data_IF_403805904324
#
_entry.id   IF_403805904324
#
_cell.length_a   1.000
_cell.length_b   1.000
_cell.length_c   1.000
_cell.angle_alpha   90.00
_cell.angle_beta   90.00
_cell.angle_gamma   90.00
#
_symmetry.space_group_name_H-M   'P 1'
#
loop_
_entity.id
_entity.type
_entity.pdbx_description
1 polymer ?
#
# COMPACT_ATOMS: atom_id res chain seq x y z
N UNK A 1 3.05 3.92 -18.09
CA UNK A 1 3.43 3.98 -17.18
C UNK A 1 2.31 4.68 -15.97
N UNK A 2 2.31 4.11 -14.80
CA UNK A 2 1.35 3.90 -13.74
C UNK A 2 2.17 5.34 -13.05
N UNK A 3 1.13 6.09 -13.18
CA UNK A 3 1.47 7.69 -11.86
C UNK A 3 1.64 6.72 -10.53
N UNK A 4 2.89 7.47 -9.20
CA UNK A 4 2.70 6.88 -7.92
C UNK A 4 3.43 8.63 -7.14
N UNK A 5 2.30 8.97 -6.63
CA UNK A 5 2.80 10.34 -5.72
C UNK A 5 2.60 10.32 -4.87
N UNK A 6 2.95 11.36 -3.70
CA UNK A 6 2.50 10.98 -2.38
C UNK A 6 1.30 10.70 -1.46
N UNK A 7 0.52 10.90 -2.04
CA UNK A 7 -1.10 10.83 -1.71
C UNK A 7 -2.07 10.23 -2.46
N UNK A 8 -1.54 9.43 -3.77
CA UNK A 8 -2.15 8.95 -4.78
C UNK A 8 -1.46 8.03 -5.48
N UNK A 9 -2.11 6.97 -6.49
CA UNK A 9 -1.47 6.01 -7.15
C UNK A 9 -2.33 5.59 -8.07
N UNK A 10 -2.09 5.19 -9.48
CA UNK A 10 -2.82 4.88 -10.36
C UNK A 10 -3.05 2.88 -10.61
N UNK A 11 -4.14 2.48 -11.15
CA UNK A 11 -4.07 1.42 -11.35
C UNK A 11 -4.91 0.68 -12.62
N UNK A 12 -4.44 -0.37 -13.43
CA UNK A 12 -5.43 -0.36 -14.67
C UNK A 12 -6.49 -1.33 -14.05
N UNK A 13 -7.34 -1.25 -14.39
CA UNK A 13 -8.45 -2.39 -13.99
C UNK A 13 -9.32 -2.88 -15.42
N UNK A 14 -8.91 -4.33 -15.82
CA UNK A 14 -9.43 -5.11 -16.80
C UNK A 14 -11.24 -5.16 -16.77
N UNK A 15 -11.59 -5.03 -17.97
CA UNK A 15 -12.98 -5.60 -18.21
C UNK A 15 -14.37 -6.16 -17.14
N UNK A 16 -13.01 -7.07 -17.18
CA UNK A 16 -13.78 -8.70 -16.00
C UNK A 16 -13.77 -8.28 -14.86
N UNK A 17 -12.89 -7.59 -14.15
CA UNK A 17 -12.76 -7.27 -12.83
C UNK A 17 -13.68 -5.83 -12.56
N UNK A 18 -13.81 -5.13 -13.61
CA UNK A 18 -14.58 -4.28 -13.64
C UNK A 18 -16.09 -4.63 -13.79
N UNK A 19 -16.49 -6.05 -14.23
CA UNK A 19 -17.89 -6.16 -14.48
C UNK A 19 -18.31 -6.78 -13.19
N UNK A 20 -17.15 -7.80 -12.47
CA UNK A 20 -17.39 -8.82 -11.31
C UNK A 20 -16.84 -8.29 -10.34
N UNK A 21 -16.72 -7.39 -9.90
CA UNK A 21 -16.47 -6.56 -8.73
C UNK A 21 -17.47 -5.21 -8.55
N UNK A 22 -17.07 -4.68 -7.24
CA UNK A 22 -17.41 -3.52 -6.84
C UNK A 22 -17.27 -2.12 -7.44
N UNK A 23 -15.90 -2.39 -8.39
CA UNK A 23 -14.74 -1.14 -8.53
C UNK A 23 -15.77 -0.92 -9.84
N UNK A 24 -16.38 -1.54 -11.02
CA UNK A 24 -17.00 -0.90 -11.63
C UNK A 24 -17.78 0.53 -11.94
N UNK A 25 -18.89 0.20 -10.91
CA UNK A 25 -19.77 1.13 -10.18
C UNK A 25 -19.03 2.48 -8.91
N UNK A 26 -17.77 2.35 -9.11
CA UNK A 26 -17.36 3.30 -8.18
C UNK A 26 -17.10 4.88 -9.16
N UNK A 27 -17.45 5.54 -8.05
CA UNK A 27 -17.43 7.48 -8.52
C UNK A 27 -16.25 8.32 -7.84
N UNK A 28 -15.70 9.30 -8.67
CA UNK A 28 -14.98 10.25 -7.60
C UNK A 28 -15.33 10.73 -6.24
N UNK A 29 -14.85 10.24 -5.49
CA UNK A 29 -15.22 10.64 -4.06
C UNK A 29 -15.59 9.30 -3.30
N UNK A 30 -15.67 8.06 -3.79
CA UNK A 30 -16.49 7.00 -3.28
C UNK A 30 -15.26 6.54 -2.18
N UNK A 31 -15.34 5.97 -0.93
CA UNK A 31 -14.44 5.47 -0.08
C UNK A 31 -14.51 4.20 -0.93
N UNK A 32 -12.76 3.58 -0.83
CA UNK A 32 -12.45 2.28 -0.86
C UNK A 32 -11.39 1.74 0.07
N UNK A 33 -11.39 0.76 0.24
CA UNK A 33 -10.67 -0.06 1.34
C UNK A 33 -9.43 -0.49 0.77
N UNK A 34 -8.25 0.51 1.62
CA UNK A 34 -6.81 -0.28 1.29
C UNK A 34 -6.17 -1.30 1.99
N UNK A 35 -5.95 -1.89 1.67
CA UNK A 35 -5.20 -3.36 2.07
C UNK A 35 -3.62 -3.08 1.68
N UNK A 36 -2.97 -3.41 2.33
CA UNK A 36 -1.31 -3.71 2.39
C UNK A 36 -1.71 -5.01 2.07
N UNK A 37 -0.02 -5.78 1.24
CA UNK A 37 0.02 -6.64 0.95
C UNK A 37 0.96 -7.65 1.89
N UNK A 38 0.64 -8.79 2.52
CA UNK A 38 1.12 -9.36 3.51
C UNK A 38 2.54 -9.99 3.28
N UNK A 39 2.63 -10.11 1.89
CA UNK A 39 4.45 -10.08 1.51
C UNK A 39 5.07 -9.09 1.63
N UNK A 40 4.77 -7.84 1.56
CA UNK A 40 5.78 -7.00 1.90
C UNK A 40 5.78 -6.34 3.30
N UNK A 41 5.17 -6.72 3.74
CA UNK A 41 5.61 -7.23 5.59
C UNK A 41 6.56 -8.32 5.57
N UNK A 42 6.64 -9.57 4.96
CA UNK A 42 7.37 -10.46 5.40
C UNK A 42 8.64 -10.00 4.37
N UNK A 43 8.81 -9.53 3.40
CA UNK A 43 10.07 -9.02 2.41
C UNK A 43 10.72 -8.16 3.60
N UNK A 44 9.61 -7.56 4.12
CA UNK A 44 10.22 -5.94 5.21
C UNK A 44 11.08 -6.61 6.24
N UNK A 45 10.44 -7.54 6.90
CA UNK A 45 11.71 -8.95 7.99
C UNK A 45 12.98 -9.18 7.45
N UNK A 46 12.70 -9.57 6.12
CA UNK A 46 14.20 -10.40 5.54
C UNK A 46 15.12 -9.51 5.24
N UNK A 47 14.60 -8.56 4.96
CA UNK A 47 15.65 -7.20 4.53
C UNK A 47 16.22 -6.65 6.04
N UNK A 48 15.50 -6.37 6.60
CA UNK A 48 15.74 -5.81 8.03
C UNK A 48 16.85 -6.46 8.82
N UNK A 49 16.36 -8.20 9.22
CA UNK A 49 17.07 -9.09 9.40
C UNK A 49 18.69 -9.52 8.76
N UNK A 50 18.38 -9.95 7.39
CA UNK A 50 19.79 -9.41 6.45
C UNK A 50 20.83 -8.64 7.01
N UNK A 51 20.61 -7.31 7.60
CA UNK A 51 21.55 -6.45 7.86
C UNK A 51 22.27 -5.21 7.10
N UNK A 52 21.41 -4.97 5.88
CA UNK A 52 21.90 -3.82 5.18
C UNK A 52 20.86 -2.61 5.67
N UNK A 53 20.03 -2.47 6.07
CA UNK A 53 19.18 -1.51 6.31
C UNK A 53 20.03 -0.80 7.71
N UNK A 54 20.87 0.20 7.85
CA UNK A 54 21.36 1.07 8.72
C UNK A 54 20.40 1.25 9.85
N UNK A 55 20.31 0.93 10.99
CA UNK A 55 18.93 0.93 12.01
C UNK A 55 19.47 2.14 12.70
N UNK A 56 18.40 3.71 12.08
CA UNK A 56 18.28 4.06 12.90
C UNK A 56 16.81 4.15 13.56
N UNK A 57 16.56 3.66 15.13
CA UNK A 57 16.19 3.30 15.82
C UNK A 57 14.75 3.68 16.19
N UNK A 58 13.78 2.76 16.39
CA UNK A 58 12.58 2.67 16.50
C UNK A 58 11.68 2.14 15.33
N UNK A 59 10.63 1.36 15.17
CA UNK A 59 9.37 0.87 14.46
C UNK A 59 10.10 0.64 13.20
N UNK A 60 10.24 -0.50 12.56
CA UNK A 60 9.66 -0.83 10.77
C UNK A 60 8.95 0.48 10.22
N UNK A 61 9.45 0.49 9.05
CA UNK A 61 9.41 1.57 7.72
C UNK A 61 8.07 1.52 7.43
N UNK A 62 7.29 0.65 7.85
CA UNK A 62 5.58 0.10 7.14
C UNK A 62 4.90 0.60 8.72
N UNK A 63 5.75 0.50 10.06
CA UNK A 63 5.34 0.87 10.65
C UNK A 63 5.31 2.22 11.21
N UNK A 64 6.20 3.27 10.73
CA UNK A 64 6.28 4.42 10.46
C UNK A 64 4.98 4.90 9.38
N UNK A 65 4.85 4.29 8.78
CA UNK A 65 4.01 5.09 7.71
C UNK A 65 2.20 4.91 8.27
N UNK A 66 2.14 3.83 8.86
CA UNK A 66 0.50 3.69 10.00
C UNK A 66 0.57 4.20 10.94
N UNK A 67 1.65 4.27 11.58
CA UNK A 67 1.84 4.39 13.30
C UNK A 67 1.32 6.08 13.66
N UNK A 68 1.16 7.18 12.83
CA UNK A 68 0.78 8.26 12.66
C UNK A 68 -0.47 7.64 13.30
N UNK A 69 -1.38 8.22 14.18
CA UNK A 69 -3.04 8.89 14.06
C UNK A 69 -3.18 9.51 13.57
N UNK A 70 -3.71 9.21 12.30
CA UNK A 70 -4.52 9.85 11.36
C UNK A 70 -6.24 9.86 11.98
N UNK A 71 -7.00 10.74 12.71
CA UNK A 71 -8.11 11.24 12.86
C UNK A 71 -8.28 12.00 11.61
#
# INVERSE_FOLDING_TARGET
AFALDDDSFQVAVIPHTANVTTLGARRTGDKVNIELDVLAKHVERLVTSRGTVAKRGGRGWLGRLFGGRHT
#
